data_IF_346110669982
#
_entry.id   IF_346110669982
#
_cell.length_a   1.000
_cell.length_b   1.000
_cell.length_c   1.000
_cell.angle_alpha   90.00
_cell.angle_beta   90.00
_cell.angle_gamma   90.00
#
_symmetry.space_group_name_H-M   'P 1'
#
loop_
_entity.id
_entity.type
_entity.pdbx_description
1 polymer ?
#
# COMPACT_ATOMS: atom_id res chain seq x y z
N UNK A 1 -4.61 -15.06 12.43
CA UNK A 1 -3.85 -14.10 11.29
C UNK A 1 -4.99 -13.39 9.97
N UNK A 2 -5.56 -12.25 9.96
CA UNK A 2 -6.82 -11.96 9.52
C UNK A 2 -6.28 -11.59 8.21
N UNK A 3 -6.49 -12.38 7.23
CA UNK A 3 -5.90 -11.90 5.84
C UNK A 3 -6.45 -10.50 5.28
N UNK A 4 -6.24 -9.31 5.00
CA UNK A 4 -6.36 -7.85 4.53
C UNK A 4 -6.92 -8.50 3.45
N UNK A 5 -8.50 -8.47 3.12
CA UNK A 5 -8.97 -8.47 2.03
C UNK A 5 -9.07 -6.73 1.12
N UNK A 6 -8.58 -6.76 -0.01
CA UNK A 6 -9.05 -5.45 -0.55
C UNK A 6 -10.10 -5.62 -1.39
N UNK A 7 -11.16 -4.26 -1.62
CA UNK A 7 -12.00 -4.46 -2.24
C UNK A 7 -11.53 -3.34 -2.80
N UNK A 8 -11.97 -3.58 -4.62
CA UNK A 8 -12.16 -2.15 -5.27
C UNK A 8 -13.56 -2.11 -5.22
N UNK A 9 -13.43 -0.62 -5.30
CA UNK A 9 -14.70 0.28 -5.31
C UNK A 9 -14.96 0.51 -6.42
N UNK A 10 -15.86 0.45 -7.02
CA UNK A 10 -16.37 1.28 -8.82
C UNK A 10 -16.33 2.86 -8.19
N UNK A 11 -15.73 3.47 -9.52
CA UNK A 11 -15.28 4.60 -9.42
C UNK A 11 -16.82 5.55 -9.65
N UNK A 12 -17.89 5.08 -9.72
CA UNK A 12 -18.89 5.41 -10.32
C UNK A 12 -19.88 5.63 -9.79
N UNK A 13 -20.18 5.79 -8.23
CA UNK A 13 -21.25 6.37 -7.58
C UNK A 13 -21.71 4.66 -7.01
N UNK A 14 -21.31 3.65 -7.20
CA UNK A 14 -22.07 2.03 -6.73
C UNK A 14 -21.58 1.61 -5.46
N UNK A 15 -22.61 2.17 -4.78
CA UNK A 15 -22.16 1.79 -3.28
C UNK A 15 -21.78 -0.12 -3.20
N UNK A 16 -20.75 -0.24 -2.48
CA UNK A 16 -20.47 -1.60 -2.09
C UNK A 16 -21.64 -2.25 -1.35
N UNK A 17 -22.41 -3.21 -1.58
CA UNK A 17 -22.96 -4.10 -0.40
C UNK A 17 -22.20 -5.52 -0.03
N UNK A 18 -21.67 -5.14 1.10
CA UNK A 18 -21.08 -5.58 1.87
C UNK A 18 -22.10 -6.91 2.92
N UNK A 19 -22.23 -8.10 3.19
CA UNK A 19 -23.21 -8.95 3.65
C UNK A 19 -23.27 -8.82 4.88
N UNK A 20 -24.64 -8.56 4.74
CA UNK A 20 -25.09 -8.00 6.50
C UNK A 20 -24.50 -8.77 7.39
N UNK A 21 -24.15 -10.25 7.71
CA UNK A 21 -23.22 -10.44 8.76
C UNK A 21 -22.24 -9.91 8.87
N UNK A 22 -21.51 -8.45 8.75
CA UNK A 22 -20.13 -8.28 8.69
C UNK A 22 -20.03 -6.82 9.00
N UNK A 23 -21.06 -5.85 8.67
CA UNK A 23 -20.83 -4.78 8.85
C UNK A 23 -21.81 -3.77 9.68
N UNK A 24 -21.84 -3.57 10.50
CA UNK A 24 -23.26 -2.79 11.67
C UNK A 24 -23.51 -1.39 11.66
N UNK A 25 -22.35 -0.47 11.54
CA UNK A 25 -22.73 0.62 10.91
C UNK A 25 -21.16 1.20 10.20
N UNK A 26 -21.38 2.42 9.92
CA UNK A 26 -20.78 3.16 9.10
C UNK A 26 -20.69 4.64 9.31
N UNK A 27 -19.58 5.24 10.11
CA UNK A 27 -19.21 6.02 10.25
C UNK A 27 -18.14 7.07 9.58
N UNK A 28 -18.69 8.61 9.37
CA UNK A 28 -17.82 9.47 8.00
C UNK A 28 -16.82 10.05 9.08
N UNK A 29 -15.99 10.31 8.72
CA UNK A 29 -15.06 11.28 9.21
C UNK A 29 -14.21 11.51 7.88
N UNK A 30 -14.76 12.81 7.58
CA UNK A 30 -14.11 13.75 6.37
C UNK A 30 -14.33 12.60 4.86
N UNK A 31 -13.41 12.38 4.22
CA UNK A 31 -13.19 11.48 3.06
C UNK A 31 -12.97 9.86 3.98
N UNK A 32 -12.86 9.21 4.76
CA UNK A 32 -12.71 8.44 5.10
C UNK A 32 -13.82 7.24 5.71
N UNK A 33 -13.93 6.29 5.59
CA UNK A 33 -15.24 6.03 5.75
C UNK A 33 -14.70 4.20 7.23
N UNK A 34 -15.12 4.42 8.11
CA UNK A 34 -14.83 3.73 9.00
C UNK A 34 -15.71 1.75 9.16
N UNK A 35 -15.52 0.75 8.74
CA UNK A 35 -16.90 -0.39 9.17
C UNK A 35 -16.27 -0.64 10.57
N UNK A 36 -17.45 -0.84 11.15
CA UNK A 36 -17.70 -0.97 12.33
C UNK A 36 -18.42 -2.06 12.84
N UNK A 37 -17.70 -3.35 13.60
CA UNK A 37 -18.54 -3.93 13.78
C UNK A 37 -18.97 -4.15 15.23
N UNK A 38 -19.55 -4.37 16.36
CA UNK A 38 -20.06 -4.15 17.64
C UNK A 38 -19.19 -2.73 18.02
N UNK A 39 -19.36 -1.89 17.70
CA UNK A 39 -19.25 -0.43 18.34
C UNK A 39 -17.24 -0.69 18.05
N UNK A 40 -16.59 -1.38 17.25
CA UNK A 40 -15.32 -1.57 17.29
C UNK A 40 -14.79 -1.31 15.65
N UNK A 41 -14.18 -0.87 15.45
CA UNK A 41 -13.29 -0.25 13.64
C UNK A 41 -12.77 -1.41 13.44
N UNK A 42 -13.20 -2.05 12.43
CA UNK A 42 -12.62 -3.50 11.99
C UNK A 42 -11.63 -3.14 10.89
N UNK A 43 -12.17 -2.22 9.52
CA UNK A 43 -11.49 -1.54 8.54
C UNK A 43 -11.89 -0.23 8.33
N UNK A 44 -10.73 0.63 7.31
CA UNK A 44 -11.51 1.66 7.22
C UNK A 44 -11.02 1.87 5.19
N UNK A 45 -12.21 2.77 4.84
CA UNK A 45 -12.28 2.74 3.23
C UNK A 45 -11.18 3.89 3.27
N UNK A 46 -10.08 4.67 2.67
CA UNK A 46 -9.80 5.90 2.69
C UNK A 46 -9.26 6.16 1.19
N UNK A 47 -10.00 7.07 0.22
CA UNK A 47 -9.95 7.53 -1.34
C UNK A 47 -8.23 7.65 -1.29
N UNK A 48 -8.28 6.88 -2.70
CA UNK A 48 -6.73 7.16 -2.89
C UNK A 48 -6.62 8.07 -4.24
N UNK A 49 -6.06 9.08 -4.53
CA UNK A 49 -5.91 9.74 -5.74
C UNK A 49 -5.01 9.05 -7.09
N UNK A 50 -6.26 8.81 -8.01
CA UNK A 50 -6.53 7.89 -9.40
C UNK A 50 -5.10 8.12 -9.63
N UNK A 51 -3.90 9.02 -9.62
CA UNK A 51 -2.92 8.82 -10.30
C UNK A 51 -1.84 8.33 -9.56
N UNK A 52 -2.16 7.72 -8.11
CA UNK A 52 -1.47 7.06 -7.05
C UNK A 52 -2.08 5.62 -6.94
N UNK A 53 -3.52 5.04 -7.61
CA UNK A 53 -3.88 4.31 -7.31
C UNK A 53 -2.63 2.93 -7.85
N UNK A 54 -2.25 3.21 -8.78
CA UNK A 54 -1.52 2.27 -9.39
C UNK A 54 0.21 1.14 -8.32
N UNK A 55 0.04 2.06 -7.28
CA UNK A 55 0.68 1.53 -5.65
C UNK A 55 0.19 -0.03 -5.15
N UNK A 56 -1.09 0.46 -5.10
CA UNK A 56 -2.05 -0.72 -5.06
C UNK A 56 -2.44 -2.21 -5.41
N UNK A 57 -1.77 -1.43 -6.78
CA UNK A 57 -2.11 -2.71 -7.89
C UNK A 57 -1.57 -3.99 -6.92
N UNK A 58 -1.79 -5.30 -7.78
CA UNK A 58 -1.52 -6.78 -6.88
C UNK A 58 0.25 -6.63 -7.26
N UNK A 59 0.44 -6.37 -8.34
CA UNK A 59 1.99 -6.55 -9.09
C UNK A 59 2.75 -5.77 -7.83
N UNK A 60 2.45 -3.87 -7.75
CA UNK A 60 3.12 -3.28 -7.25
C UNK A 60 3.28 -3.85 -5.68
N UNK A 61 2.36 -4.53 -5.01
CA UNK A 61 2.35 -4.66 -3.61
C UNK A 61 2.84 -5.96 -3.38
N UNK A 62 3.30 -6.65 -4.31
CA UNK A 62 4.45 -7.78 -4.27
C UNK A 62 5.99 -7.59 -4.63
N UNK A 63 6.29 -6.77 -4.77
CA UNK A 63 7.43 -5.69 -5.15
C UNK A 63 7.67 -5.34 -4.02
N UNK A 64 7.14 -4.58 -3.01
CA UNK A 64 7.23 -3.73 -2.01
C UNK A 64 7.19 -4.78 -0.95
N UNK A 65 6.48 -5.92 -0.91
CA UNK A 65 6.62 -7.08 0.12
C UNK A 65 8.50 -7.27 0.01
N UNK A 66 8.25 -8.01 -1.28
CA UNK A 66 10.20 -8.34 -1.20
C UNK A 66 10.90 -7.31 -0.74
N UNK A 67 10.78 -6.23 -1.40
CA UNK A 67 11.94 -4.80 -0.98
C UNK A 67 11.63 -4.72 0.59
N UNK A 68 10.43 -5.19 1.16
CA UNK A 68 10.66 -5.25 2.99
C UNK A 68 10.97 -5.88 3.00
N UNK A 69 11.34 -7.29 3.17
CA UNK A 69 12.47 -8.50 3.10
C UNK A 69 13.81 -8.01 2.99
N UNK A 70 13.80 -8.04 1.77
CA UNK A 70 15.49 -7.25 1.16
C UNK A 70 15.51 -6.11 2.61
N UNK A 71 15.18 -5.03 3.14
CA UNK A 71 15.43 -4.56 3.86
C UNK A 71 15.52 -5.00 5.46
N UNK A 72 14.46 -5.95 5.35
CA UNK A 72 14.45 -6.26 6.79
C UNK A 72 15.76 -7.46 7.20
N UNK A 73 16.25 -7.86 5.94
CA UNK A 73 16.94 -8.77 5.80
C UNK A 73 18.74 -7.69 5.58
N UNK A 74 18.60 -7.19 6.17
CA UNK A 74 20.10 -6.29 4.97
C UNK A 74 20.57 -6.61 3.90
N UNK A 75 19.61 -7.31 3.07
CA UNK A 75 20.14 -7.26 1.39
C UNK A 75 19.59 -5.91 0.49
N UNK A 76 20.96 -5.13 0.77
CA UNK A 76 20.36 -3.71 -0.06
C UNK A 76 22.40 -2.88 0.32
N UNK A 77 21.87 -1.60 -0.19
CA UNK A 77 23.31 -0.79 0.16
C UNK A 77 23.49 -0.14 0.87
N UNK A 78 23.64 0.59 1.84
CA UNK A 78 22.85 1.93 2.67
C UNK A 78 23.81 2.95 2.12
N UNK A 79 23.77 3.94 1.72
CA UNK A 79 24.71 4.87 1.33
C UNK A 79 24.49 6.21 2.81
N UNK A 80 25.59 6.77 3.56
CA UNK A 80 24.75 7.91 4.30
C UNK A 80 25.24 9.03 4.07
N UNK A 81 25.51 9.37 2.72
CA UNK A 81 25.50 10.74 2.07
C UNK A 81 24.89 10.60 0.45
N UNK A 82 24.61 11.79 -0.22
CA UNK A 82 23.87 11.99 -1.27
C UNK A 82 25.22 11.75 -2.46
N UNK A 83 26.50 12.09 -2.08
CA UNK A 83 27.87 11.96 -2.61
C UNK A 83 28.22 10.19 -2.75
N UNK A 84 27.89 9.69 -1.69
CA UNK A 84 28.59 8.14 -1.69
C UNK A 84 27.46 7.33 -2.45
N UNK A 85 26.03 7.94 -2.58
CA UNK A 85 25.11 7.31 -3.25
C UNK A 85 25.23 7.59 -4.64
N UNK A 86 25.29 8.58 -5.27
CA UNK A 86 25.88 9.33 -6.63
C UNK A 86 27.19 8.68 -6.85
N UNK A 87 28.20 8.32 -6.69
CA UNK A 87 29.20 8.07 -6.71
C UNK A 87 29.02 6.61 -6.80
N UNK A 88 28.50 5.77 -6.33
CA UNK A 88 27.73 4.20 -6.73
C UNK A 88 27.61 3.97 -7.93
N UNK A 89 26.42 5.20 -7.92
CA UNK A 89 25.35 4.95 -9.14
C UNK A 89 26.33 5.11 -10.35
N UNK A 90 27.05 6.18 -10.54
CA UNK A 90 27.98 6.54 -11.77
C UNK A 90 28.44 5.10 -11.83
N UNK A 91 29.52 4.62 -10.82
CA UNK A 91 30.37 3.31 -11.09
C UNK A 91 29.25 2.51 -12.07
N UNK A 92 27.87 1.99 -10.84
CA UNK A 92 27.24 1.23 -11.78
C UNK A 92 26.50 1.22 -13.29
N UNK A 93 26.57 2.51 -13.62
CA UNK A 93 26.45 2.64 -14.80
C UNK A 93 27.89 2.52 -15.78
N UNK A 94 28.68 3.02 -15.43
CA UNK A 94 29.64 2.48 -15.86
C UNK A 94 30.52 1.01 -16.21
N UNK A 95 30.21 0.64 -15.29
CA UNK A 95 30.86 -1.07 -15.27
C UNK A 95 29.19 -1.56 -15.82
N UNK A 96 28.17 -1.29 -16.57
CA UNK A 96 26.63 -2.03 -17.49
C UNK A 96 26.01 -2.85 -16.30
N UNK A 97 26.45 -2.54 -14.76
CA UNK A 97 25.67 -3.23 -13.57
C UNK A 97 24.30 -2.96 -13.13
N UNK A 98 23.83 -1.82 -13.92
CA UNK A 98 22.00 -1.29 -13.77
C UNK A 98 21.36 -1.86 -14.79
#
# INVERSE_FOLDING_TARGET
MTAAHAFELPAQGGGVMLPDSEVTAVEEDGEVIYLTRRGRAVARIVPVDPEQAWFWSPQWQTKEHEADSDIAAGRGKVYYSDEEFLAALEASVKTGKL
#
